data_IF_861834503455
#
_entry.id   IF_861834503455
#
_cell.length_a   1.000
_cell.length_b   1.000
_cell.length_c   1.000
_cell.angle_alpha   90.00
_cell.angle_beta   90.00
_cell.angle_gamma   90.00
#
_symmetry.space_group_name_H-M   'P 1'
#
loop_
_entity.id
_entity.type
_entity.pdbx_description
1 polymer ?
#
# COMPACT_ATOMS: atom_id res chain seq x y z
N UNK A 1 -8.63 -22.40 -2.88
CA UNK A 1 -8.01 -21.17 -3.43
C UNK A 1 -6.95 -20.93 -3.01
N UNK A 2 -6.01 -20.38 -3.88
CA UNK A 2 -4.57 -19.94 -3.35
C UNK A 2 -5.22 -18.54 -4.35
N UNK A 3 -4.11 -17.34 -3.37
CA UNK A 3 -3.55 -15.84 -4.20
C UNK A 3 -2.44 -15.18 -3.64
N UNK A 4 -2.06 -14.72 -4.85
CA UNK A 4 -0.39 -14.20 -3.99
C UNK A 4 -1.02 -12.48 -3.14
N UNK A 5 0.00 -12.53 -2.68
CA UNK A 5 0.01 -11.56 -1.60
C UNK A 5 1.36 -10.81 -2.20
N UNK A 6 1.62 -9.89 -3.08
CA UNK A 6 3.11 -9.53 -3.41
C UNK A 6 3.51 -8.55 -2.40
N UNK A 7 4.16 -9.34 -1.52
CA UNK A 7 4.46 -8.59 0.07
C UNK A 7 5.49 -9.97 0.74
N UNK A 8 6.37 -9.44 1.11
CA UNK A 8 6.84 -10.45 2.32
C UNK A 8 7.10 -10.52 3.35
N UNK A 9 6.21 -9.31 4.22
CA UNK A 9 5.81 -9.23 5.39
C UNK A 9 5.26 -10.27 6.25
N UNK A 10 5.20 -11.10 6.50
CA UNK A 10 4.74 -12.69 7.14
C UNK A 10 3.16 -11.84 7.79
N UNK A 11 3.50 -10.86 8.86
CA UNK A 11 2.60 -10.57 9.18
C UNK A 11 1.33 -9.97 9.16
N UNK A 12 1.26 -9.30 7.89
CA UNK A 12 0.50 -8.55 6.53
C UNK A 12 -0.33 -9.83 6.18
N UNK A 13 0.58 -10.78 5.50
CA UNK A 13 -0.01 -12.08 4.70
C UNK A 13 -0.99 -12.90 5.86
N UNK A 14 -0.46 -13.18 7.28
CA UNK A 14 -1.32 -13.76 8.17
C UNK A 14 -2.71 -13.04 8.45
N UNK A 15 -2.99 -11.79 8.35
CA UNK A 15 -3.87 -10.57 8.53
C UNK A 15 -4.62 -10.75 7.51
N UNK A 16 -4.03 -10.62 6.20
CA UNK A 16 -4.87 -11.00 5.04
C UNK A 16 -5.55 -12.03 5.11
N UNK A 17 -4.87 -13.22 5.46
CA UNK A 17 -5.39 -14.40 5.39
C UNK A 17 -6.39 -14.51 6.37
N UNK A 18 -6.37 -13.83 7.40
CA UNK A 18 -7.37 -14.40 8.30
C UNK A 18 -8.82 -13.96 7.98
N UNK A 19 -8.52 -12.33 7.33
CA UNK A 19 -9.79 -11.55 6.48
C UNK A 19 -10.50 -12.09 5.44
N UNK A 20 -9.91 -12.61 4.78
CA UNK A 20 -10.26 -13.30 3.47
C UNK A 20 -11.06 -14.92 3.64
N UNK A 21 -10.20 -15.57 4.32
CA UNK A 21 -10.71 -16.87 5.60
C UNK A 21 -11.92 -16.56 5.44
N UNK A 22 -12.94 -15.24 6.04
CA UNK A 22 -14.21 -15.14 6.30
C UNK A 22 -15.02 -15.30 5.11
N UNK A 23 -14.70 -14.71 4.35
CA UNK A 23 -15.29 -14.95 3.08
C UNK A 23 -15.31 -16.25 1.86
N UNK A 24 -13.67 -16.56 2.44
CA UNK A 24 -13.51 -17.53 1.35
C UNK A 24 -12.74 -19.00 1.77
N UNK A 25 -13.66 -19.44 2.72
CA UNK A 25 -12.84 -20.80 3.57
C UNK A 25 -11.94 -21.47 3.39
N UNK A 26 -10.80 -21.86 3.60
CA UNK A 26 -9.88 -22.67 3.14
C UNK A 26 -8.88 -21.52 1.81
N UNK A 27 -8.86 -20.44 2.00
CA UNK A 27 -8.10 -19.92 0.71
C UNK A 27 -6.56 -19.66 1.62
N UNK A 28 -5.86 -19.98 0.86
CA UNK A 28 -4.20 -19.70 1.01
C UNK A 28 -3.11 -18.77 0.75
N UNK A 29 -3.25 -18.00 1.16
CA UNK A 29 -2.41 -16.52 0.60
C UNK A 29 -0.44 -17.13 0.64
N UNK A 30 -0.11 -16.55 -0.31
CA UNK A 30 1.07 -17.13 -1.02
C UNK A 30 1.59 -15.37 -0.80
N UNK A 31 3.14 -15.91 0.09
CA UNK A 31 4.43 -14.11 -0.62
C UNK A 31 5.08 -14.04 -1.72
N UNK A 32 5.64 -13.43 -1.90
CA UNK A 32 6.63 -13.23 -2.80
C UNK A 32 7.87 -14.37 -2.55
N UNK A 33 8.14 -14.34 -1.24
CA UNK A 33 9.20 -15.79 -1.63
C UNK A 33 8.77 -16.47 -1.40
N UNK A 34 7.21 -17.10 -1.26
CA UNK A 34 6.87 -18.60 -1.67
C UNK A 34 7.06 -18.68 -3.08
N UNK A 35 6.83 -17.83 -4.05
CA UNK A 35 6.63 -18.00 -5.52
C UNK A 35 7.78 -17.68 -6.16
N UNK A 36 9.16 -17.06 -5.41
CA UNK A 36 10.35 -17.48 -5.73
C UNK A 36 10.79 -16.09 -5.93
N UNK A 37 9.79 -14.73 -5.57
CA UNK A 37 10.40 -13.57 -6.68
C UNK A 37 12.00 -12.89 -5.53
N UNK A 38 12.66 -12.56 -6.50
CA UNK A 38 14.21 -12.44 -6.38
C UNK A 38 14.11 -10.52 -6.44
N UNK A 39 14.33 -9.86 -5.28
CA UNK A 39 14.38 -8.78 -5.78
C UNK A 39 13.49 -7.79 -4.76
N UNK A 40 13.71 -6.41 -5.65
CA UNK A 40 12.79 -5.15 -4.24
C UNK A 40 12.13 -5.23 -5.67
N UNK A 41 10.54 -4.72 -5.48
CA UNK A 41 9.78 -3.94 -6.40
C UNK A 41 9.86 -2.69 -6.33
N UNK A 42 10.10 -1.94 -7.85
CA UNK A 42 9.80 -0.61 -7.44
C UNK A 42 8.73 0.33 -7.57
N UNK A 43 8.26 1.65 -6.64
CA UNK A 43 7.18 1.92 -7.14
C UNK A 43 7.26 3.23 -7.30
N UNK A 44 7.68 3.21 -8.55
CA UNK A 44 7.73 4.79 -9.59
C UNK A 44 6.30 5.27 -10.17
N UNK A 45 5.29 4.64 -9.57
CA UNK A 45 4.05 5.28 -9.86
C UNK A 45 3.74 6.72 -9.77
N UNK A 46 2.64 7.30 -9.88
CA UNK A 46 2.28 8.61 -9.51
C UNK A 46 1.15 8.44 -9.03
N UNK A 47 0.52 7.72 -9.16
CA UNK A 47 -0.89 7.55 -8.27
C UNK A 47 -0.95 6.23 -7.50
N UNK A 48 -1.41 6.01 -6.48
CA UNK A 48 -1.23 4.63 -5.80
C UNK A 48 -2.23 3.30 -6.90
N UNK A 49 -2.95 3.27 -7.72
CA UNK A 49 -3.64 2.41 -8.81
C UNK A 49 -2.34 1.90 -9.41
N UNK A 50 -1.45 2.57 -10.15
CA UNK A 50 -0.32 2.23 -11.18
C UNK A 50 1.03 1.60 -9.57
N UNK A 51 1.11 2.11 -8.54
CA UNK A 51 1.75 1.42 -7.76
C UNK A 51 1.39 0.57 -7.10
N UNK A 52 0.23 -0.14 -6.94
CA UNK A 52 -0.66 -1.40 -6.74
C UNK A 52 -0.59 -2.14 -7.94
N UNK A 53 -0.64 -2.47 -9.00
CA UNK A 53 -0.64 -3.04 -10.46
C UNK A 53 0.91 -3.20 -10.10
N UNK A 54 1.97 -2.29 -10.76
CA UNK A 54 3.71 -2.33 -10.51
C UNK A 54 3.60 -3.43 -9.65
N UNK A 55 3.10 -3.72 -8.49
CA UNK A 55 3.64 -4.96 -7.53
C UNK A 55 3.19 -6.30 -7.77
N UNK A 56 2.03 -5.96 -8.38
CA UNK A 56 0.72 -7.15 -8.41
C UNK A 56 1.38 -7.92 -9.93
N UNK A 57 1.54 -7.32 -11.00
CA UNK A 57 1.61 -7.67 -12.24
C UNK A 57 3.03 -8.46 -11.92
N UNK A 58 4.43 -8.62 -11.61
CA UNK A 58 5.42 -9.33 -11.59
C UNK A 58 5.35 -10.19 -10.43
N UNK A 59 4.56 -10.42 -9.39
CA UNK A 59 3.82 -11.60 -8.70
C UNK A 59 3.31 -12.60 -9.07
N UNK A 60 2.42 -12.57 -10.19
CA UNK A 60 1.57 -13.42 -11.01
C UNK A 60 2.92 -13.98 -11.95
N UNK A 61 3.49 -13.18 -12.47
CA UNK A 61 4.37 -13.90 -13.22
C UNK A 61 5.51 -14.97 -12.19
N UNK A 62 6.01 -14.29 -11.39
CA UNK A 62 6.75 -14.86 -10.51
C UNK A 62 6.05 -16.28 -10.32
N UNK A 63 4.72 -16.56 -10.07
CA UNK A 63 3.73 -17.49 -9.35
C UNK A 63 3.65 -18.13 -10.94
N UNK A 64 4.20 -18.34 -12.02
CA UNK A 64 4.06 -18.93 -13.50
C UNK A 64 2.58 -18.86 -14.22
N UNK A 65 1.74 -17.38 -13.72
CA UNK A 65 0.81 -17.85 -14.17
C UNK A 65 -0.50 -18.47 -13.61
N UNK A 66 -0.21 -19.04 -12.34
CA UNK A 66 -0.77 -20.47 -11.79
C UNK A 66 -2.36 -19.79 -10.74
N UNK A 67 -1.38 -18.44 -10.53
CA UNK A 67 -2.55 -18.16 -9.41
C UNK A 67 -2.72 -16.74 -9.57
N UNK A 68 -3.72 -15.96 -9.11
CA UNK A 68 -4.00 -14.53 -9.01
C UNK A 68 -3.34 -13.71 -7.90
N UNK A 69 -2.88 -12.83 -8.06
CA UNK A 69 -2.15 -11.74 -7.09
C UNK A 69 -3.02 -10.39 -6.88
N UNK A 70 -2.69 -10.10 -5.53
CA UNK A 70 -3.05 -8.94 -5.06
C UNK A 70 -1.92 -8.07 -4.39
N UNK A 71 -2.08 -6.54 -4.69
CA UNK A 71 -1.18 -5.86 -4.23
C UNK A 71 -1.33 -4.56 -3.80
N UNK A 72 -1.47 -3.94 -2.66
CA UNK A 72 -1.95 -2.65 -2.29
C UNK A 72 -0.71 -1.43 -1.88
N UNK A 73 -1.19 -0.23 -2.24
CA UNK A 73 -0.49 0.99 -1.77
C UNK A 73 -1.51 1.77 -1.21
N UNK A 74 -0.69 2.16 -0.16
CA UNK A 74 -1.31 3.11 0.80
C UNK A 74 -0.53 4.38 1.08
N UNK A 75 -1.38 5.34 1.19
CA UNK A 75 -0.56 7.18 1.84
C UNK A 75 -1.04 8.43 2.60
N UNK A 76 -0.86 8.97 3.10
CA UNK A 76 -1.59 9.97 3.44
C UNK A 76 -1.16 11.29 2.45
N UNK A 77 -2.83 11.82 2.27
CA UNK A 77 -2.94 13.31 1.61
C UNK A 77 -3.51 14.07 2.48
N UNK A 78 -2.44 15.51 2.51
CA UNK A 78 -2.76 16.10 3.46
C UNK A 78 -3.14 17.46 2.78
N UNK A 79 -4.41 17.84 3.03
CA UNK A 79 -5.08 19.31 1.90
C UNK A 79 -4.30 20.25 2.22
N UNK A 80 -3.55 20.62 2.91
CA UNK A 80 -2.87 22.29 2.83
C UNK A 80 -1.46 21.96 2.00
N UNK A 81 -0.91 20.62 1.57
CA UNK A 81 0.28 20.21 1.29
C UNK A 81 0.18 19.98 -0.17
N UNK A 82 -1.11 20.48 -0.97
CA UNK A 82 -1.66 19.67 -1.95
C UNK A 82 -1.60 18.21 -2.23
N UNK A 83 -2.12 17.43 -1.26
CA UNK A 83 -2.12 16.20 -1.36
C UNK A 83 -0.86 15.57 -0.95
N UNK A 84 0.37 16.01 -0.39
CA UNK A 84 1.65 15.53 -0.48
C UNK A 84 1.48 15.02 1.54
N UNK A 85 2.46 13.63 1.56
CA UNK A 85 3.14 12.94 0.98
C UNK A 85 2.69 12.46 0.16
N UNK A 86 1.20 11.95 -0.09
CA UNK A 86 0.58 11.03 -1.17
C UNK A 86 0.96 9.37 -1.37
N UNK A 87 1.47 9.33 -2.33
CA UNK A 87 2.16 8.21 -2.88
C UNK A 87 3.42 8.17 -2.37
N UNK A 88 4.42 8.98 -1.81
CA UNK A 88 5.49 9.30 -1.31
C UNK A 88 5.63 9.10 0.34
N UNK A 89 4.22 8.16 0.93
CA UNK A 89 4.28 8.38 2.38
C UNK A 89 5.14 7.66 2.84
N UNK A 90 5.89 6.29 2.36
CA UNK A 90 6.94 5.61 3.29
C UNK A 90 8.00 6.29 3.12
N UNK A 91 9.16 6.89 2.21
CA UNK A 91 9.72 7.37 1.87
C UNK A 91 9.78 9.16 2.32
N UNK A 92 8.70 9.80 2.76
CA UNK A 92 8.50 11.44 2.38
C UNK A 92 10.06 11.95 2.87
N UNK A 93 10.42 11.70 3.72
CA UNK A 93 11.98 12.15 4.38
C UNK A 93 12.92 11.96 3.98
N UNK A 94 12.76 10.92 2.42
CA UNK A 94 13.99 10.45 1.50
C UNK A 94 14.39 8.97 2.37
N UNK A 95 14.39 8.94 3.32
CA UNK A 95 14.49 6.77 3.93
C UNK A 95 13.10 6.40 3.63
N UNK A 96 13.52 5.43 3.22
CA UNK A 96 12.44 4.22 3.12
C UNK A 96 12.21 3.51 4.73
N UNK A 97 10.84 3.68 4.63
CA UNK A 97 10.60 3.11 6.28
C UNK A 97 10.75 3.99 7.64
N UNK A 98 11.31 4.79 7.62
CA UNK A 98 11.66 5.87 8.87
C UNK A 98 10.17 5.99 9.10
N UNK A 99 9.02 5.95 9.46
CA UNK A 99 8.28 6.99 10.30
C UNK A 99 8.55 8.20 11.00
N UNK A 100 9.27 7.68 11.87
CA UNK A 100 9.77 9.41 12.94
C UNK A 100 10.21 10.33 12.04
N UNK A 101 11.46 9.61 10.93
CA UNK A 101 11.64 11.69 10.10
C UNK A 101 10.27 11.42 9.29
N UNK A 102 9.11 11.05 8.91
CA UNK A 102 8.26 11.20 8.45
C UNK A 102 7.22 12.06 8.85
N UNK A 103 7.23 11.45 10.68
CA UNK A 103 6.29 12.34 10.74
C UNK A 103 6.66 13.69 11.21
N UNK A 104 7.88 13.66 11.31
CA UNK A 104 8.09 15.27 11.75
C UNK A 104 8.42 16.04 10.73
N UNK A 105 9.24 15.40 9.10
CA UNK A 105 9.21 16.50 8.40
C UNK A 105 7.59 16.90 7.79
N UNK A 106 6.84 15.98 8.14
CA UNK A 106 5.17 16.16 8.04
C UNK A 106 4.60 17.49 8.69
N UNK A 107 4.82 17.09 9.99
CA UNK A 107 4.90 18.41 10.98
C UNK A 107 5.39 19.44 10.85
N UNK A 108 6.50 19.46 10.32
CA UNK A 108 7.01 20.53 9.71
C UNK A 108 6.82 21.45 9.12
N UNK A 109 6.33 20.47 7.94
CA UNK A 109 5.97 21.08 6.42
C UNK A 109 4.58 21.93 6.92
N UNK A 110 3.91 21.81 8.01
CA UNK A 110 2.56 21.91 8.57
C UNK A 110 2.90 23.09 10.01
N UNK A 111 4.12 23.42 10.03
CA UNK A 111 4.43 24.66 11.53
C UNK A 111 3.39 26.01 11.17
N UNK A 112 3.37 26.14 10.04
CA UNK A 112 2.47 27.60 9.88
C UNK A 112 0.75 27.41 9.31
N UNK A 113 0.56 26.12 9.53
CA UNK A 113 -0.82 26.08 8.71
C UNK A 113 -1.97 25.46 10.50
N UNK A 114 -3.17 26.39 10.34
CA UNK A 114 -3.68 25.99 11.78
C UNK A 114 -4.30 24.62 11.84
N UNK A 115 -4.61 24.08 12.42
CA UNK A 115 -5.32 22.61 13.25
C UNK A 115 -6.34 22.99 12.42
N UNK A 116 -7.18 23.47 12.10
CA UNK A 116 -8.38 23.01 11.41
C UNK A 116 -8.61 22.99 9.99
N UNK A 117 -7.19 23.60 9.39
CA UNK A 117 -6.79 23.11 8.40
C UNK A 117 -6.07 22.23 7.42
N UNK A 118 -5.84 21.30 8.75
CA UNK A 118 -4.75 20.09 8.98
C UNK A 118 -5.50 18.79 8.29
N UNK A 119 -6.82 19.10 8.01
CA UNK A 119 -7.51 17.95 6.77
C UNK A 119 -6.68 17.22 5.97
N UNK A 120 -6.61 15.93 6.47
CA UNK A 120 -6.10 14.57 5.68
C UNK A 120 -6.74 13.63 5.50
N UNK A 121 -6.47 12.65 4.52
CA UNK A 121 -7.33 11.35 4.22
C UNK A 121 -6.10 10.26 4.15
N UNK A 122 -6.25 9.16 4.46
CA UNK A 122 -5.73 8.12 4.21
C UNK A 122 -6.12 6.81 3.35
N UNK A 123 -5.39 6.75 2.38
CA UNK A 123 -6.06 6.43 1.12
C UNK A 123 -5.16 5.05 1.32
N UNK A 124 -5.87 3.82 0.78
CA UNK A 124 -6.01 2.56 0.62
C UNK A 124 -6.31 2.01 -0.62
N UNK A 125 -5.33 1.83 -1.49
CA UNK A 125 -5.76 0.90 -2.95
C UNK A 125 -4.91 -0.56 -3.24
N UNK A 126 -6.25 -1.12 -3.36
CA UNK A 126 -6.02 -2.37 -3.59
C UNK A 126 -5.98 -2.64 -5.53
N UNK A 127 -4.69 -3.54 -5.78
CA UNK A 127 -5.08 -4.18 -6.83
C UNK A 127 -4.99 -5.43 -7.42
N UNK A 128 -6.04 -5.89 -8.41
CA UNK A 128 -5.86 -7.54 -8.06
C UNK A 128 -5.57 -8.01 -9.58
N UNK A 129 -4.38 -8.43 -9.89
CA UNK A 129 -4.04 -9.06 -11.35
C UNK A 129 -4.50 -10.93 -11.91
N UNK A 130 -4.87 -11.03 -12.21
CA UNK A 130 -5.80 -12.64 -13.01
C UNK A 130 -4.34 -12.80 -13.55
N UNK A 131 -4.22 -14.49 -13.72
CA UNK A 131 -3.45 -14.98 -14.73
C UNK A 131 -3.47 -14.85 -16.14
N UNK A 132 -5.06 -14.36 -16.70
CA UNK A 132 -5.31 -13.96 -18.15
C UNK A 132 -4.94 -12.85 -18.41
N UNK A 133 -4.49 -12.03 -17.59
CA UNK A 133 -4.15 -10.36 -17.46
C UNK A 133 -4.48 -9.42 -17.31
N UNK A 134 -6.32 -10.02 -16.95
CA UNK A 134 -7.60 -9.29 -16.32
C UNK A 134 -6.94 -8.67 -15.18
N UNK A 135 -7.69 -7.27 -14.67
CA UNK A 135 -6.64 -6.42 -13.84
C UNK A 135 -7.64 -5.53 -13.37
N UNK A 136 -8.27 -5.34 -11.78
CA UNK A 136 -9.14 -4.04 -11.10
C UNK A 136 -8.46 -3.90 -10.52
N UNK A 137 -9.26 -2.63 -10.09
CA UNK A 137 -7.96 -2.04 -9.07
C UNK A 137 -9.49 -1.05 -8.02
N UNK A 138 -9.66 -1.34 -6.21
CA UNK A 138 -9.90 -0.86 -5.85
C UNK A 138 -9.62 0.31 -4.55
N UNK A 139 -10.35 1.75 -4.53
CA UNK A 139 -10.09 2.71 -4.01
C UNK A 139 -10.73 2.73 -2.17
N UNK A 140 -9.99 2.95 -1.21
CA UNK A 140 -10.93 3.39 0.26
C UNK A 140 -10.11 4.61 0.35
N UNK A 141 -10.72 5.42 1.13
CA UNK A 141 -10.65 6.33 1.67
C UNK A 141 -10.78 6.54 3.51
N UNK A 142 -10.06 7.05 4.38
CA UNK A 142 -10.71 7.34 5.33
C UNK A 142 -10.35 8.87 5.80
N UNK A 143 -10.89 9.78 6.45
CA UNK A 143 -10.72 11.23 6.66
C UNK A 143 -10.77 11.34 7.78
N UNK A 144 -9.68 12.13 7.99
CA UNK A 144 -9.01 12.60 9.52
C UNK A 144 -8.51 14.07 9.23
N UNK A 145 -7.83 14.37 10.75
CA UNK A 145 -7.30 15.61 10.74
C UNK A 145 -5.82 15.17 11.31
N UNK A 146 -4.39 15.93 11.26
CA UNK A 146 -2.93 15.63 11.40
C UNK A 146 -2.92 16.26 12.79
N UNK A 147 -2.68 15.69 13.79
CA UNK A 147 -2.33 16.34 14.98
C UNK A 147 -0.81 16.69 15.51
N UNK A 148 -0.86 17.59 16.04
CA UNK A 148 1.13 17.64 16.59
C UNK A 148 1.93 16.59 16.93
N UNK A 149 1.12 15.31 17.54
CA UNK A 149 1.67 14.33 18.28
C UNK A 149 1.26 12.87 17.69
N UNK A 150 2.65 12.38 17.52
CA UNK A 150 1.92 10.66 16.84
C UNK A 150 1.64 10.00 18.48
N UNK A 151 0.68 9.29 17.52
CA UNK A 151 -0.36 8.76 18.30
C UNK A 151 -0.18 7.16 18.43
#
# INVERSE_FOLDING_TARGET
MELILASRNKKKIREVEAILANHFPGIRILSLDDVGYIGDIEENGETYEENALTKARPAVEAGNRQYPAIADDSGLSVDALNGAPGVYSARYAGGHGDDAANNALLLKNLADTPAEERTARFVCCIALVYPDGREITVRGETEGRIIDEAR
#
